data_IF_604057983648
#
_entry.id   IF_604057983648
#
_cell.length_a   1.000
_cell.length_b   1.000
_cell.length_c   1.000
_cell.angle_alpha   90.00
_cell.angle_beta   90.00
_cell.angle_gamma   90.00
#
_symmetry.space_group_name_H-M   'P 1'
#
loop_
_entity.id
_entity.type
_entity.pdbx_description
1 polymer ?
#
# COMPACT_ATOMS: atom_id res chain seq x y z
N UNK A 1 -0.11 10.28 31.75
CA UNK A 1 -0.25 9.87 29.69
C UNK A 1 -0.76 8.74 29.44
N UNK A 2 -2.30 8.14 28.99
CA UNK A 2 -2.76 7.24 28.49
C UNK A 2 -2.29 5.97 27.93
N UNK A 3 -1.28 5.39 28.06
CA UNK A 3 -0.83 4.59 27.20
C UNK A 3 -2.22 3.46 26.23
N UNK A 4 -2.96 3.34 26.66
CA UNK A 4 -4.45 2.85 26.74
C UNK A 4 -5.05 3.25 25.49
N UNK A 5 -4.71 5.08 24.98
CA UNK A 5 -5.28 5.92 24.12
C UNK A 5 -4.04 5.31 22.84
N UNK A 6 -2.88 5.19 22.51
CA UNK A 6 -2.18 4.39 21.85
C UNK A 6 -2.93 3.67 20.59
N UNK A 7 -3.50 2.77 21.73
CA UNK A 7 -3.91 1.39 20.65
C UNK A 7 -5.30 1.32 20.85
N UNK A 8 -6.32 1.56 19.38
CA UNK A 8 -7.82 1.17 19.85
C UNK A 8 -7.88 -0.43 20.19
N UNK A 9 -8.30 -0.28 21.65
CA UNK A 9 -8.45 -1.76 22.53
C UNK A 9 -9.35 -2.36 21.55
N UNK A 10 -9.76 -2.34 20.21
CA UNK A 10 -10.48 -3.79 19.62
C UNK A 10 -9.78 -4.25 18.92
N UNK A 11 -8.46 -3.70 18.47
CA UNK A 11 -7.68 -4.42 17.58
C UNK A 11 -6.49 -5.33 18.12
N UNK A 12 -6.22 -5.34 19.27
CA UNK A 12 -4.57 -6.08 19.66
C UNK A 12 -5.40 -7.48 19.99
N UNK A 13 -6.63 -8.02 19.85
CA UNK A 13 -6.94 -9.11 20.23
C UNK A 13 -7.45 -9.78 18.73
N UNK A 14 -7.35 -9.11 17.65
CA UNK A 14 -6.54 -9.29 16.33
C UNK A 14 -5.12 -10.03 16.21
N UNK A 15 -3.94 -9.51 16.81
CA UNK A 15 -2.64 -9.31 16.83
C UNK A 15 -2.40 -11.07 17.66
N UNK A 16 -3.04 -11.10 18.51
CA UNK A 16 -3.10 -12.59 19.53
C UNK A 16 -4.18 -13.65 18.85
N UNK A 17 -4.40 -13.72 17.13
CA UNK A 17 -4.86 -14.18 16.62
C UNK A 17 -4.15 -15.22 15.31
N UNK A 18 -2.93 -14.28 15.29
CA UNK A 18 -1.67 -14.52 14.21
C UNK A 18 -1.02 -16.05 14.90
N UNK A 19 -0.75 -16.46 15.59
CA UNK A 19 -0.65 -17.67 15.67
C UNK A 19 -1.38 -18.85 15.09
N UNK A 20 -2.46 -18.53 15.54
CA UNK A 20 -3.54 -19.41 15.23
C UNK A 20 -3.87 -19.34 13.31
N UNK A 21 -3.57 -18.28 12.48
CA UNK A 21 -3.52 -18.06 11.40
C UNK A 21 -2.34 -18.87 11.06
N UNK A 22 -1.57 -19.14 11.40
CA UNK A 22 0.02 -19.63 11.26
C UNK A 22 -0.74 -21.38 10.78
N UNK A 23 -1.31 -21.79 12.11
CA UNK A 23 -1.43 -22.68 12.77
C UNK A 23 -3.06 -23.63 11.80
N UNK A 24 -3.33 -22.70 10.99
CA UNK A 24 -4.52 -23.05 9.83
C UNK A 24 -3.69 -23.11 8.57
N UNK A 25 -3.10 -22.56 8.11
CA UNK A 25 -2.17 -22.55 7.20
C UNK A 25 -1.84 -24.06 6.98
N UNK A 26 -1.00 -24.31 8.12
CA UNK A 26 0.16 -25.53 8.50
C UNK A 26 -0.88 -26.88 8.27
N UNK A 27 -2.20 -26.66 8.59
CA UNK A 27 -3.44 -27.19 8.60
C UNK A 27 -3.62 -27.80 7.11
N UNK A 28 -3.83 -26.54 6.25
CA UNK A 28 -4.38 -26.56 4.62
C UNK A 28 -3.10 -27.51 4.08
N UNK A 29 -2.19 -26.88 4.29
CA UNK A 29 -1.03 -27.35 3.76
C UNK A 29 -0.93 -29.25 4.09
N UNK A 30 -0.98 -29.33 5.07
CA UNK A 30 -0.92 -31.22 5.74
C UNK A 30 -2.06 -31.55 4.99
N UNK A 31 -3.43 -31.16 5.09
CA UNK A 31 -4.84 -31.86 4.74
C UNK A 31 -5.23 -31.67 3.29
N UNK A 32 -4.78 -30.57 2.51
CA UNK A 32 -5.66 -30.16 1.66
C UNK A 32 -4.90 -29.90 0.22
N UNK A 33 -3.70 -29.00 0.46
CA UNK A 33 -2.26 -28.47 -0.74
C UNK A 33 -1.36 -28.41 -0.53
N UNK A 34 -0.54 -29.71 -0.11
CA UNK A 34 0.66 -29.38 0.17
C UNK A 34 1.59 -28.39 -0.60
N UNK A 35 1.27 -27.92 -1.49
CA UNK A 35 1.71 -26.96 -2.14
C UNK A 35 1.52 -25.40 -2.15
N UNK A 36 0.46 -25.36 -1.00
CA UNK A 36 -0.26 -24.23 -1.25
C UNK A 36 0.61 -23.18 -0.61
N UNK A 37 0.90 -22.11 -1.26
CA UNK A 37 1.73 -20.72 -0.49
C UNK A 37 1.08 -19.91 0.52
N UNK A 38 1.72 -19.11 1.56
CA UNK A 38 0.78 -18.83 2.10
C UNK A 38 0.29 -17.38 1.96
N UNK A 39 0.84 -16.88 1.06
CA UNK A 39 -0.23 -15.73 0.09
C UNK A 39 -1.30 -16.60 -0.76
N UNK A 40 -1.47 -17.59 -1.08
CA UNK A 40 -2.27 -17.71 -1.54
C UNK A 40 -3.58 -18.63 -0.78
N UNK A 41 -3.43 -18.86 0.40
CA UNK A 41 -3.83 -19.42 1.67
C UNK A 41 -4.54 -17.85 1.84
N UNK A 42 -3.95 -16.83 2.13
CA UNK A 42 -4.43 -15.49 2.67
C UNK A 42 -5.51 -14.97 1.60
N UNK A 43 -5.09 -15.05 0.21
CA UNK A 43 -5.83 -15.12 -0.93
C UNK A 43 -7.43 -15.48 -0.77
N UNK A 44 -7.31 -16.96 -0.56
CA UNK A 44 -8.32 -17.74 0.06
C UNK A 44 -9.20 -17.20 1.63
N UNK A 45 -8.55 -16.99 2.15
CA UNK A 45 -8.97 -16.53 3.53
C UNK A 45 -10.21 -14.87 3.39
N UNK A 46 -9.37 -13.82 2.95
CA UNK A 46 -9.76 -12.95 2.65
C UNK A 46 -10.00 -12.25 1.36
N UNK A 47 -9.69 -12.70 -0.11
CA UNK A 47 -10.38 -12.12 -0.67
C UNK A 47 -12.52 -12.10 -0.56
N UNK A 48 -12.44 -10.83 -1.29
CA UNK A 48 -14.06 -10.52 -1.17
C UNK A 48 -14.74 -11.68 -1.90
N UNK A 49 -14.34 -12.05 -2.60
CA UNK A 49 -14.90 -12.83 -4.18
C UNK A 49 -14.70 -14.44 -3.06
N UNK A 50 -13.59 -14.99 -2.17
CA UNK A 50 -13.77 -15.97 -2.21
C UNK A 50 -14.94 -16.99 -1.20
N UNK A 51 -15.45 -17.91 -1.71
CA UNK A 51 -16.36 -18.44 -1.36
C UNK A 51 -16.00 -19.72 0.02
N UNK A 52 -14.58 -19.68 -0.16
CA UNK A 52 -14.03 -20.34 0.81
C UNK A 52 -14.19 -19.62 2.23
N UNK A 53 -13.75 -18.40 2.15
CA UNK A 53 -14.03 -17.83 3.41
C UNK A 53 -15.22 -17.20 3.91
N UNK A 54 -16.38 -17.70 3.29
CA UNK A 54 -17.72 -17.72 3.24
C UNK A 54 -18.26 -19.12 4.34
N UNK A 55 -17.16 -20.31 4.42
CA UNK A 55 -17.26 -21.58 4.93
C UNK A 55 -16.57 -21.88 6.25
N UNK A 56 -17.48 -21.73 7.42
CA UNK A 56 -17.07 -21.67 8.70
C UNK A 56 -15.88 -22.72 9.03
N UNK A 57 -15.04 -22.19 9.71
CA UNK A 57 -13.89 -23.18 10.00
C UNK A 57 -14.36 -23.45 11.71
N UNK A 58 -14.94 -24.68 12.22
CA UNK A 58 -14.65 -24.78 13.46
C UNK A 58 -13.44 -24.88 14.26
N UNK A 59 -13.55 -23.75 15.16
CA UNK A 59 -12.81 -23.83 16.32
C UNK A 59 -11.50 -22.84 15.76
N UNK A 60 -11.68 -22.45 14.34
CA UNK A 60 -10.74 -21.78 13.65
C UNK A 60 -10.54 -20.08 14.13
N UNK A 61 -9.75 -19.66 15.07
CA UNK A 61 -9.70 -18.17 14.83
C UNK A 61 -8.51 -17.81 14.42
N UNK A 62 -8.66 -17.00 12.83
CA UNK A 62 -8.08 -16.11 12.08
C UNK A 62 -8.24 -14.62 12.62
N UNK A 63 -7.27 -13.54 12.05
CA UNK A 63 -7.28 -12.05 11.97
C UNK A 63 -8.65 -11.94 11.37
N UNK A 64 -9.51 -10.94 11.49
CA UNK A 64 -10.08 -10.56 10.60
C UNK A 64 -11.36 -11.35 10.23
N UNK A 65 -11.55 -12.59 10.54
CA UNK A 65 -12.33 -13.26 9.82
C UNK A 65 -14.12 -12.78 9.69
N UNK A 66 -14.60 -12.11 10.51
CA UNK A 66 -15.56 -11.64 11.03
C UNK A 66 -15.79 -9.97 11.37
N UNK A 67 -14.35 -9.08 11.16
CA UNK A 67 -14.40 -7.97 11.89
C UNK A 67 -14.73 -6.75 10.90
N UNK A 68 -15.55 -6.20 11.26
CA UNK A 68 -16.49 -4.95 10.34
C UNK A 68 -15.49 -3.70 10.02
N UNK A 69 -14.34 -3.56 11.16
CA UNK A 69 -13.40 -3.16 11.12
C UNK A 69 -13.13 -2.67 9.02
N UNK A 70 -13.90 -1.31 8.64
CA UNK A 70 -13.88 -0.48 7.56
C UNK A 70 -12.28 0.17 7.84
N UNK A 71 -11.06 0.32 7.73
CA UNK A 71 -10.47 1.03 8.08
C UNK A 71 -9.10 1.13 8.71
N UNK A 72 -8.16 0.41 8.89
CA UNK A 72 -6.96 0.59 9.45
C UNK A 72 -6.48 1.61 9.21
N UNK A 73 -6.30 3.14 10.00
CA UNK A 73 -5.69 4.29 9.62
C UNK A 73 -4.65 4.30 10.93
N UNK A 74 -3.23 3.74 10.18
CA UNK A 74 -2.16 3.68 10.63
C UNK A 74 -1.39 5.01 10.34
N UNK A 75 -1.31 6.05 11.20
CA UNK A 75 -0.33 7.55 11.11
C UNK A 75 0.78 6.66 12.00
N UNK A 76 1.50 6.46 10.63
CA UNK A 76 3.29 6.71 11.25
C UNK A 76 4.00 8.06 11.85
N UNK A 77 3.52 7.77 12.99
CA UNK A 77 4.20 9.02 13.88
C UNK A 77 5.66 9.43 13.82
N UNK A 78 6.63 8.56 13.22
CA UNK A 78 7.71 9.30 12.68
C UNK A 78 8.54 8.38 11.79
N UNK A 79 8.23 9.14 10.60
CA UNK A 79 8.95 8.71 9.25
C UNK A 79 10.87 9.37 9.65
N UNK A 80 11.59 8.25 10.13
CA UNK A 80 13.05 8.96 9.65
C UNK A 80 13.61 7.75 8.86
N UNK A 81 13.82 8.59 7.37
CA UNK A 81 14.81 8.28 6.78
C UNK A 81 16.28 9.14 6.99
N UNK A 82 17.36 7.85 7.28
CA UNK A 82 18.37 8.46 7.31
C UNK A 82 18.86 8.92 5.84
N UNK A 83 19.13 9.77 4.69
CA UNK A 83 19.51 9.61 3.53
C UNK A 83 21.08 10.62 4.01
N UNK A 84 21.92 9.03 3.79
CA UNK A 84 23.12 9.01 3.36
C UNK A 84 23.69 10.23 2.48
N UNK A 85 24.38 10.91 3.01
CA UNK A 85 25.00 12.13 2.19
C UNK A 85 25.68 11.99 0.69
N UNK A 86 24.77 11.47 -0.54
CA UNK A 86 25.68 11.46 -1.35
C UNK A 86 26.47 12.07 -2.60
N UNK A 87 27.29 11.72 -2.50
CA UNK A 87 28.57 12.87 -2.65
C UNK A 87 28.31 12.78 -4.04
N UNK A 88 27.37 13.72 -5.05
CA UNK A 88 27.59 13.86 -6.20
C UNK A 88 29.09 14.42 -6.86
N UNK A 89 29.68 13.99 -7.77
CA UNK A 89 30.84 15.31 -8.19
C UNK A 89 29.72 15.26 -9.59
N UNK A 90 29.83 16.88 -9.43
CA UNK A 90 29.14 17.53 -11.22
C UNK A 90 30.56 17.78 -11.42
N UNK A 91 30.57 17.53 -12.86
CA UNK A 91 31.29 17.47 -13.92
C UNK A 91 30.90 18.75 -14.61
N UNK A 92 31.44 20.21 -14.13
CA UNK A 92 31.47 21.27 -15.02
C UNK A 92 31.43 21.22 -16.29
N UNK A 93 30.31 21.10 -17.36
CA UNK A 93 30.92 21.27 -18.94
C UNK A 93 30.01 22.44 -19.18
N UNK A 94 30.73 23.46 -19.21
CA UNK A 94 30.97 24.76 -19.85
C UNK A 94 30.27 24.53 -21.48
N UNK A 95 29.22 24.58 -21.41
CA UNK A 95 28.72 24.51 -22.57
C UNK A 95 28.02 25.76 -23.27
N UNK A 96 28.60 26.19 -23.73
CA UNK A 96 27.80 27.83 -24.87
C UNK A 96 26.53 27.08 -25.50
N UNK A 97 25.68 27.46 -24.61
CA UNK A 97 24.17 27.62 -25.39
C UNK A 97 24.09 28.91 -26.23
N UNK A 98 23.37 28.87 -27.12
CA UNK A 98 23.71 30.30 -27.93
C UNK A 98 21.94 29.89 -28.61
N UNK A 99 21.20 30.69 -27.50
CA UNK A 99 19.82 30.44 -27.71
C UNK A 99 19.47 31.07 -29.36
N UNK A 100 18.92 30.42 -29.88
CA UNK A 100 18.82 30.78 -31.47
C UNK A 100 17.49 30.99 -31.71
N UNK A 101 16.03 31.77 -31.94
CA UNK A 101 14.51 31.74 -31.76
C UNK A 101 14.80 32.18 -33.32
N UNK A 102 14.43 30.63 -33.76
CA UNK A 102 13.98 30.91 -35.63
C UNK A 102 12.42 30.76 -35.45
N UNK A 103 12.02 31.03 -34.68
CA UNK A 103 10.24 31.54 -34.90
C UNK A 103 10.31 32.28 -36.14
N UNK A 104 9.38 31.19 -36.89
CA UNK A 104 8.45 31.78 -37.87
C UNK A 104 7.19 31.68 -37.57
N UNK A 105 6.12 33.22 -37.36
CA UNK A 105 4.60 33.02 -37.19
C UNK A 105 4.17 32.25 -38.84
N UNK A 106 3.59 31.38 -39.05
CA UNK A 106 2.61 31.54 -39.98
C UNK A 106 1.70 31.86 -39.50
N UNK A 107 0.81 32.89 -39.82
CA UNK A 107 -0.38 33.55 -39.98
C UNK A 107 -1.81 32.71 -40.05
N UNK A 108 -1.93 31.79 -39.19
CA UNK A 108 -3.30 30.89 -39.19
C UNK A 108 -3.61 30.74 -37.96
N UNK A 109 -5.18 30.90 -37.86
CA UNK A 109 -6.02 30.40 -36.97
C UNK A 109 -6.01 30.92 -35.51
N UNK A 110 -6.47 31.74 -34.70
CA UNK A 110 -6.46 32.24 -33.52
C UNK A 110 -7.67 30.57 -32.86
N UNK A 111 -6.91 29.59 -32.07
CA UNK A 111 -7.77 28.36 -31.25
C UNK A 111 -7.75 28.94 -30.15
N UNK A 112 -6.92 29.45 -29.57
CA UNK A 112 -6.81 29.53 -28.30
C UNK A 112 -6.41 31.25 -27.98
N UNK A 113 -7.59 32.04 -28.15
CA UNK A 113 -7.80 33.52 -27.22
C UNK A 113 -7.43 33.19 -25.66
N UNK A 114 -6.93 33.39 -24.80
CA UNK A 114 -7.44 33.29 -23.26
C UNK A 114 -7.92 34.33 -22.85
N UNK A 115 -8.78 34.24 -21.52
CA UNK A 115 -9.82 35.29 -21.15
C UNK A 115 -9.40 37.00 -21.04
N UNK A 116 -10.40 37.51 -21.60
CA UNK A 116 -10.22 38.93 -20.70
C UNK A 116 -10.50 39.33 -19.53
N UNK A 117 -10.20 40.06 -19.22
CA UNK A 117 -10.50 40.48 -18.29
C UNK A 117 -11.11 41.99 -18.84
N UNK A 118 -12.56 42.39 -18.28
CA UNK A 118 -13.31 43.52 -18.31
C UNK A 118 -13.36 44.22 -16.91
#
# INVERSE_FOLDING_TARGET
MFTGSLFPQTDIEEVYKIPGLLTHFQEHRAKLQPDLSFWGFLQMHYSPSSEHAKTPHPHTKIPFYNHLSAGFLFVISEFKATLEKLVVTFFSCNHQFQYLNAYAYQTCGSLLRPPQFG
#
